data_IF_476294607425
#
_entry.id   IF_476294607425
#
_cell.length_a   1.000
_cell.length_b   1.000
_cell.length_c   1.000
_cell.angle_alpha   90.00
_cell.angle_beta   90.00
_cell.angle_gamma   90.00
#
_symmetry.space_group_name_H-M   'P 1'
#
loop_
_entity.id
_entity.type
_entity.pdbx_description
1 polymer ?
#
# COMPACT_ATOMS: atom_id res chain seq x y z
N UNK A 1 -38.13 8.27 -75.86
CA UNK A 1 -38.03 9.52 -75.68
C UNK A 1 -38.65 9.28 -74.05
N UNK A 2 -38.01 9.56 -72.89
CA UNK A 2 -38.16 9.92 -71.77
C UNK A 2 -39.53 10.57 -71.45
N UNK A 3 -40.58 10.42 -70.84
CA UNK A 3 -41.84 11.25 -69.97
C UNK A 3 -41.47 11.46 -69.20
N UNK A 4 -42.63 12.89 -69.19
CA UNK A 4 -42.19 13.66 -67.73
C UNK A 4 -42.46 12.68 -66.63
N UNK A 5 -43.32 11.84 -66.29
CA UNK A 5 -43.61 10.80 -65.36
C UNK A 5 -42.59 10.11 -65.03
N UNK A 6 -41.68 9.60 -65.67
CA UNK A 6 -40.18 8.86 -65.66
C UNK A 6 -38.99 9.51 -64.97
N UNK A 7 -38.99 11.00 -65.43
CA UNK A 7 -38.23 12.10 -64.84
C UNK A 7 -39.09 12.23 -63.42
N UNK A 8 -39.75 12.01 -62.98
CA UNK A 8 -40.15 12.51 -61.68
C UNK A 8 -40.25 11.19 -60.65
N UNK A 9 -40.31 9.59 -61.46
CA UNK A 9 -40.17 8.29 -60.41
C UNK A 9 -38.70 8.80 -59.70
N UNK A 10 -37.65 8.67 -61.62
CA UNK A 10 -36.06 8.81 -61.08
C UNK A 10 -36.00 9.84 -60.07
N UNK A 11 -36.19 11.03 -60.26
CA UNK A 11 -36.23 12.10 -59.33
C UNK A 11 -36.05 11.55 -57.69
N UNK A 12 -37.81 10.58 -57.44
CA UNK A 12 -37.89 10.38 -56.27
C UNK A 12 -36.95 8.86 -55.93
N UNK A 13 -36.43 8.16 -56.92
CA UNK A 13 -36.25 6.75 -56.19
C UNK A 13 -34.71 7.30 -56.00
N UNK A 14 -33.85 8.13 -56.50
CA UNK A 14 -32.98 9.15 -56.51
C UNK A 14 -32.78 9.27 -54.60
N UNK A 15 -34.11 10.63 -54.68
CA UNK A 15 -33.72 11.30 -53.59
C UNK A 15 -33.97 10.40 -52.38
N UNK A 16 -34.87 9.40 -52.65
CA UNK A 16 -35.05 8.46 -51.30
C UNK A 16 -33.44 7.88 -50.85
N UNK A 17 -32.83 6.94 -52.21
CA UNK A 17 -32.25 6.11 -51.83
C UNK A 17 -30.75 6.98 -51.25
N UNK A 18 -30.77 8.46 -51.42
CA UNK A 18 -29.16 9.05 -50.82
C UNK A 18 -30.03 9.41 -49.36
N UNK A 19 -31.27 10.09 -48.75
CA UNK A 19 -32.04 9.98 -47.77
C UNK A 19 -31.73 8.55 -46.56
N UNK A 20 -31.48 7.76 -47.49
CA UNK A 20 -31.49 6.21 -47.01
C UNK A 20 -30.32 6.30 -46.24
N UNK A 21 -29.33 6.62 -47.42
CA UNK A 21 -27.87 6.45 -46.95
C UNK A 21 -27.64 7.10 -46.35
N UNK A 22 -27.74 8.07 -46.09
CA UNK A 22 -27.37 9.85 -44.81
C UNK A 22 -28.01 8.93 -43.88
N UNK A 23 -28.92 8.74 -43.59
CA UNK A 23 -29.44 8.23 -42.03
C UNK A 23 -29.01 6.65 -41.85
N UNK A 24 -28.68 5.90 -42.55
CA UNK A 24 -27.81 4.69 -42.51
C UNK A 24 -26.59 5.21 -41.62
N UNK A 25 -25.89 6.24 -42.68
CA UNK A 25 -24.58 6.48 -41.81
C UNK A 25 -24.39 7.40 -40.31
N UNK A 26 -25.20 7.89 -40.30
CA UNK A 26 -25.69 8.80 -39.89
C UNK A 26 -26.25 7.75 -38.02
N UNK A 27 -26.78 6.89 -38.07
CA UNK A 27 -27.24 5.84 -37.02
C UNK A 27 -25.70 4.89 -36.82
N UNK A 28 -25.10 4.65 -38.20
CA UNK A 28 -23.45 4.06 -37.61
C UNK A 28 -22.78 4.45 -36.94
N UNK A 29 -22.77 6.18 -37.45
CA UNK A 29 -21.82 6.93 -36.27
C UNK A 29 -22.36 6.79 -34.71
N UNK A 30 -23.13 7.49 -35.20
CA UNK A 30 -24.16 7.31 -33.27
C UNK A 30 -24.21 5.79 -32.77
N UNK A 31 -24.09 4.45 -33.49
CA UNK A 31 -23.91 3.63 -32.79
C UNK A 31 -22.26 3.29 -32.57
N UNK A 32 -21.69 3.69 -33.01
CA UNK A 32 -19.86 3.83 -32.81
C UNK A 32 -19.94 4.60 -31.55
N UNK A 33 -20.34 5.69 -31.64
CA UNK A 33 -19.60 7.41 -30.66
C UNK A 33 -20.76 6.16 -28.87
N UNK A 34 -21.17 5.58 -28.93
CA UNK A 34 -22.59 5.02 -27.94
C UNK A 34 -21.49 3.73 -27.63
N UNK A 35 -21.12 3.02 -28.62
CA UNK A 35 -20.18 2.01 -27.96
C UNK A 35 -18.51 2.48 -27.16
N UNK A 36 -18.30 3.10 -27.86
CA UNK A 36 -16.91 4.19 -27.88
C UNK A 36 -17.07 4.58 -26.34
N UNK A 37 -18.53 5.46 -25.83
CA UNK A 37 -18.68 5.87 -25.08
C UNK A 37 -19.21 4.98 -23.49
N UNK A 38 -19.73 3.61 -23.91
CA UNK A 38 -20.01 2.87 -23.34
C UNK A 38 -18.33 2.29 -22.15
N UNK A 39 -17.66 1.56 -23.75
CA UNK A 39 -16.29 0.90 -23.61
C UNK A 39 -15.28 2.26 -22.74
N UNK A 40 -15.48 3.25 -22.66
CA UNK A 40 -14.76 4.54 -22.19
C UNK A 40 -15.11 4.59 -20.30
N UNK A 41 -16.37 4.03 -20.26
CA UNK A 41 -17.27 4.52 -19.15
C UNK A 41 -17.15 3.36 -18.18
N UNK A 42 -17.01 1.67 -18.57
CA UNK A 42 -16.57 0.80 -17.82
C UNK A 42 -14.68 0.88 -17.73
N UNK A 43 -13.75 1.17 -19.12
CA UNK A 43 -12.65 1.46 -18.29
C UNK A 43 -12.46 2.24 -17.32
N UNK A 44 -12.86 3.88 -16.80
CA UNK A 44 -12.88 4.42 -16.13
C UNK A 44 -13.63 3.92 -14.51
N UNK A 45 -14.53 2.99 -15.11
CA UNK A 45 -14.96 2.55 -13.69
C UNK A 45 -14.24 1.39 -13.13
N UNK A 46 -13.61 0.58 -14.09
CA UNK A 46 -12.78 -0.47 -13.52
C UNK A 46 -11.24 0.26 -12.73
N UNK A 47 -10.79 1.70 -13.39
CA UNK A 47 -10.00 1.82 -12.70
C UNK A 47 -10.39 2.78 -11.83
N UNK A 48 -11.01 3.40 -11.10
CA UNK A 48 -11.97 3.51 -10.07
C UNK A 48 -11.68 2.73 -9.32
N UNK A 49 -11.96 1.14 -9.40
CA UNK A 49 -12.83 0.12 -8.75
C UNK A 49 -11.08 -0.34 -8.24
N UNK A 50 -10.30 -0.13 -9.08
CA UNK A 50 -8.78 -0.60 -8.97
C UNK A 50 -8.43 0.74 -7.80
N UNK A 51 -8.42 1.66 -8.20
CA UNK A 51 -7.89 2.98 -7.13
C UNK A 51 -8.03 2.55 -5.74
N UNK A 52 -9.34 2.49 -5.66
CA UNK A 52 -10.31 2.22 -4.27
C UNK A 52 -9.84 1.09 -3.49
N UNK A 53 -9.45 -0.19 -4.30
CA UNK A 53 -8.70 -1.42 -3.98
C UNK A 53 -7.75 -1.27 -3.29
N UNK A 54 -6.72 -0.55 -3.68
CA UNK A 54 -5.55 -0.11 -3.80
C UNK A 54 -5.60 0.59 -2.21
N UNK A 55 -6.37 1.56 -1.81
CA UNK A 55 -6.46 2.86 -1.05
C UNK A 55 -7.14 2.01 0.02
N UNK A 56 -8.00 0.88 0.05
CA UNK A 56 -8.14 0.05 1.22
C UNK A 56 -7.27 -0.76 1.38
N UNK A 57 -6.76 -1.12 0.60
CA UNK A 57 -5.77 -2.57 1.68
C UNK A 57 -4.54 -1.62 1.81
N UNK A 58 -4.12 -0.40 1.52
CA UNK A 58 -3.10 -0.01 1.75
C UNK A 58 -3.58 0.69 3.53
N UNK A 59 -4.75 1.54 3.41
CA UNK A 59 -5.14 1.38 5.05
C UNK A 59 -5.91 0.24 5.85
N UNK A 60 -5.86 -0.68 5.56
CA UNK A 60 -5.59 -2.23 6.16
C UNK A 60 -4.42 -2.22 6.84
N UNK A 61 -3.29 -2.32 5.50
CA UNK A 61 -1.68 -2.49 5.78
C UNK A 61 -1.51 -1.43 7.25
N UNK A 62 -1.83 -0.54 7.01
CA UNK A 62 -1.44 0.36 8.04
C UNK A 62 -2.32 0.05 9.52
N UNK A 63 -3.37 -0.19 9.49
CA UNK A 63 -4.24 -0.95 10.75
C UNK A 63 -3.18 -2.08 11.46
N UNK A 64 -2.80 -2.91 10.28
CA UNK A 64 -2.23 -3.96 10.96
C UNK A 64 -0.61 -3.64 11.58
N UNK A 65 -0.25 -2.79 10.83
CA UNK A 65 1.29 -2.28 11.38
C UNK A 65 1.08 -1.25 12.33
N UNK A 66 -0.11 -0.91 12.57
CA UNK A 66 -0.14 -0.05 14.30
C UNK A 66 -0.37 -0.66 15.21
N UNK A 67 -1.11 -2.15 14.79
CA UNK A 67 -1.61 -3.01 16.08
C UNK A 67 0.10 -3.51 16.32
N UNK A 68 0.68 -4.60 15.66
CA UNK A 68 1.96 -5.07 15.55
C UNK A 68 3.14 -3.88 16.61
N UNK A 69 3.00 -2.58 16.01
CA UNK A 69 4.00 -1.96 16.58
C UNK A 69 3.29 -1.57 18.17
N UNK A 70 1.66 -1.69 18.50
CA UNK A 70 1.81 -1.26 19.45
C UNK A 70 1.81 -2.31 20.55
N UNK A 71 1.53 -4.19 20.03
CA UNK A 71 1.80 -5.19 20.37
C UNK A 71 3.41 -5.34 20.89
N UNK A 72 4.69 -4.87 20.11
CA UNK A 72 5.77 -5.16 20.28
C UNK A 72 5.95 -4.03 20.81
N UNK A 73 5.82 -2.21 21.61
CA UNK A 73 6.20 -1.52 22.21
C UNK A 73 6.18 -2.40 23.85
N UNK A 74 5.32 -2.76 24.58
CA UNK A 74 5.43 -3.79 25.48
C UNK A 74 7.17 -4.41 26.16
N UNK A 75 7.53 -4.92 24.94
CA UNK A 75 8.87 -6.04 24.57
C UNK A 75 9.87 -5.41 24.17
N UNK A 76 9.87 -3.62 23.57
CA UNK A 76 10.77 -3.28 23.11
C UNK A 76 11.20 -2.48 24.52
N UNK A 77 10.41 -1.81 25.28
CA UNK A 77 10.26 -1.29 26.66
C UNK A 77 11.22 -1.94 27.52
N UNK A 78 10.73 -3.44 27.59
CA UNK A 78 11.02 -4.81 28.33
C UNK A 78 12.50 -4.46 28.31
N UNK A 79 12.95 -4.47 26.89
CA UNK A 79 14.00 -5.11 26.27
C UNK A 79 15.15 -3.37 26.77
N UNK A 80 14.60 -2.48 26.40
CA UNK A 80 15.20 -1.15 26.32
C UNK A 80 15.60 -1.00 28.45
N UNK A 81 14.72 -1.76 29.06
CA UNK A 81 15.05 -1.33 31.02
C UNK A 81 15.85 -2.52 31.04
N UNK A 82 16.20 -3.89 30.16
CA UNK A 82 17.41 -4.72 30.73
C UNK A 82 18.81 -4.20 30.19
N UNK A 83 18.30 -3.81 29.06
CA UNK A 83 19.66 -3.04 28.44
C UNK A 83 20.54 -2.11 29.33
N UNK A 84 19.73 -0.86 30.23
CA UNK A 84 20.07 0.05 31.18
C UNK A 84 20.61 -0.64 31.95
N UNK A 85 19.58 -1.73 32.76
CA UNK A 85 19.40 -2.13 33.57
C UNK A 85 21.28 -3.08 33.74
N UNK A 86 21.84 -3.77 32.60
CA UNK A 86 22.94 -4.10 32.75
C UNK A 86 23.89 -3.18 32.43
N UNK A 87 23.85 -1.99 31.72
CA UNK A 87 24.29 -0.90 31.66
C UNK A 87 25.28 -0.22 32.70
N UNK A 88 24.36 0.27 33.94
CA UNK A 88 24.28 0.32 35.27
C UNK A 88 24.82 -0.44 35.81
N UNK A 89 24.80 -1.73 35.78
CA UNK A 89 25.89 -2.41 36.29
C UNK A 89 27.05 -2.99 35.80
N UNK A 90 27.48 -3.02 34.64
CA UNK A 90 28.73 -2.76 34.23
C UNK A 90 29.54 -1.36 34.62
N UNK A 91 29.00 -0.71 34.74
CA UNK A 91 29.42 0.95 35.18
C UNK A 91 29.49 0.89 36.59
N UNK A 92 28.72 0.53 37.33
CA UNK A 92 29.15 0.21 38.97
C UNK A 92 30.42 -1.00 39.16
N UNK A 93 30.46 -2.09 38.53
CA UNK A 93 31.40 -3.13 38.19
C UNK A 93 32.78 -2.54 37.92
N UNK A 94 32.68 -1.22 36.97
CA UNK A 94 34.15 -0.73 36.37
C UNK A 94 34.45 0.87 37.22
N UNK A 95 34.14 0.91 38.06
CA UNK A 95 34.06 2.24 39.17
C UNK A 95 34.76 1.25 40.33
N UNK A 96 34.18 0.45 40.22
CA UNK A 96 34.74 -0.28 41.85
C UNK A 96 36.50 -0.64 41.48
N UNK A 97 36.75 -0.18 42.67
CA UNK A 97 38.48 -0.45 43.26
C UNK A 97 38.93 -1.34 43.94
N UNK A 98 40.16 -2.00 43.48
CA UNK A 98 40.53 -2.97 44.32
C UNK A 98 41.03 -2.22 45.96
N UNK A 99 40.51 -3.57 46.95
CA UNK A 99 41.30 -2.70 48.05
C UNK A 99 42.46 -2.68 48.35
N UNK A 100 43.58 -1.68 49.05
CA UNK A 100 44.67 -1.47 49.02
C UNK A 100 45.27 -2.73 49.75
N UNK A 101 46.26 -3.42 49.61
CA UNK A 101 47.18 -4.63 49.87
C UNK A 101 47.55 -5.45 48.55
N UNK A 102 47.52 -7.04 48.65
CA UNK A 102 46.95 -7.63 47.74
C UNK A 102 46.46 -7.70 46.65
N UNK A 103 46.80 -6.89 45.45
CA UNK A 103 45.93 -6.94 44.77
C UNK A 103 45.25 -8.63 43.96
N UNK A 104 46.22 -9.40 44.02
CA UNK A 104 45.18 -10.82 43.67
C UNK A 104 44.22 -11.57 44.65
N UNK A 105 44.81 -10.94 45.55
CA UNK A 105 43.47 -11.53 46.56
C UNK A 105 41.72 -10.45 46.27
N UNK A 106 42.38 -8.93 46.30
CA UNK A 106 41.42 -8.06 46.28
C UNK A 106 40.57 -8.27 44.97
N UNK A 107 40.99 -8.70 44.04
CA UNK A 107 40.38 -8.61 42.28
C UNK A 107 39.63 -10.20 42.62
N UNK A 108 40.45 -10.99 43.27
CA UNK A 108 39.37 -12.09 43.18
C UNK A 108 38.12 -12.15 44.18
N UNK A 109 38.20 -11.26 45.27
CA UNK A 109 36.77 -10.58 45.57
C UNK A 109 35.92 -10.21 44.76
N UNK A 110 36.43 -8.96 44.05
CA UNK A 110 35.67 -8.70 43.11
C UNK A 110 35.23 -9.56 42.13
N UNK A 111 35.71 -10.12 42.05
CA UNK A 111 35.19 -11.39 40.76
C UNK A 111 34.12 -12.67 41.57
N UNK A 112 34.54 -12.71 42.44
CA UNK A 112 33.68 -13.56 43.50
C UNK A 112 32.22 -13.02 43.64
N UNK A 113 32.42 -11.47 43.92
CA UNK A 113 31.09 -11.11 44.01
C UNK A 113 30.23 -10.77 42.62
N UNK A 114 30.82 -10.02 41.91
CA UNK A 114 30.17 -9.67 40.50
C UNK A 114 29.89 -11.53 39.48
N UNK A 115 30.34 -12.36 40.27
CA UNK A 115 30.08 -13.84 39.71
C UNK A 115 28.50 -14.41 40.60
N UNK A 116 28.58 -13.65 41.92
CA UNK A 116 27.12 -14.03 42.86
C UNK A 116 25.63 -13.12 42.30
N UNK A 117 26.23 -11.85 41.95
CA UNK A 117 25.28 -11.47 40.98
C UNK A 117 24.72 -11.59 39.63
N UNK A 118 25.39 -12.72 38.93
CA UNK A 118 25.26 -13.23 38.05
C UNK A 118 24.21 -14.31 37.82
N UNK A 119 24.08 -15.16 39.17
CA UNK A 119 23.14 -16.38 39.19
C UNK A 119 21.60 -15.44 39.60
N UNK A 120 21.23 -16.25 38.72
CA UNK A 120 19.59 -15.52 38.86
C UNK A 120 18.68 -16.67 39.64
N UNK A 121 17.90 -16.87 40.51
CA UNK A 121 16.67 -18.06 40.77
C UNK A 121 16.31 -18.08 39.31
#
# INVERSE_FOLDING_TARGET
MISPVQIIIAALTLGNLLIGWAWLSARDDAVTARAELASMQQQRDGARQAAQACSDATEALGAVAAQRAAEAAPARAAAAGQAQALNARADYTLSRQPAPGDSCAALQVLGADWLKGRAKP
#
